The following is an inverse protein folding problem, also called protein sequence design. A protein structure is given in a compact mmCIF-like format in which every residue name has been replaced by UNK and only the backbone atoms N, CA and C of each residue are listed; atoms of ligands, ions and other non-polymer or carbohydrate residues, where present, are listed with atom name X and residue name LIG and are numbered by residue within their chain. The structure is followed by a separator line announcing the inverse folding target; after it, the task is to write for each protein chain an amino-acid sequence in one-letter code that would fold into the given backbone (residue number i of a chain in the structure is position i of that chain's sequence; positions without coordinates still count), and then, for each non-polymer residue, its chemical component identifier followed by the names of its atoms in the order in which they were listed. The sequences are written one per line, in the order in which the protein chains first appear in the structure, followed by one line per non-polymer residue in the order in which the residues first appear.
data_IF_390101700125
#
_entry.id   IF_390101700125
#
_cell.length_a   1.000
_cell.length_b   1.000
_cell.length_c   1.000
_cell.angle_alpha   90.00
_cell.angle_beta   90.00
_cell.angle_gamma   90.00
#
_symmetry.space_group_name_H-M   'P 1'
#
loop_
_entity.id
_entity.type
_entity.pdbx_description
1 polymer ?
#
# COMPACT_ATOMS: atom_id res chain seq x y z
N UNK A 1 3.17 1.29 -35.67
CA UNK A 1 2.16 1.11 -34.61
C UNK A 1 3.01 -0.43 -33.58
N UNK A 2 3.31 0.24 -32.74
CA UNK A 2 3.54 -1.04 -31.34
C UNK A 2 2.27 -1.35 -30.50
N UNK A 3 1.93 -2.40 -30.78
CA UNK A 3 1.00 -3.27 -29.98
C UNK A 3 0.94 -2.87 -28.34
N UNK A 4 0.21 -2.25 -27.99
CA UNK A 4 0.05 -1.90 -26.36
C UNK A 4 0.28 -3.25 -26.19
N UNK A 5 0.71 -4.05 -25.09
CA UNK A 5 0.88 -5.52 -25.11
C UNK A 5 0.42 -5.16 -23.42
N UNK A 6 -1.05 -5.04 -23.08
CA UNK A 6 -1.43 -5.49 -21.36
C UNK A 6 -1.22 -6.62 -20.57
N UNK A 7 -0.61 -7.75 -21.84
CA UNK A 7 -0.32 -8.94 -21.45
C UNK A 7 0.63 -9.70 -20.09
N UNK A 8 1.17 -7.96 -19.81
CA UNK A 8 1.93 -8.07 -18.66
C UNK A 8 0.98 -7.72 -16.86
N UNK A 9 -0.28 -7.30 -17.27
CA UNK A 9 -0.77 -7.05 -15.63
C UNK A 9 -1.75 -8.79 -16.33
N UNK A 10 -2.42 -9.13 -17.30
CA UNK A 10 -3.55 -9.80 -17.82
C UNK A 10 -3.77 -11.28 -16.54
N UNK A 11 -2.57 -11.56 -16.59
CA UNK A 11 -2.51 -12.52 -15.01
C UNK A 11 -2.86 -12.08 -13.67
N UNK A 12 -2.19 -11.07 -13.64
CA UNK A 12 -2.11 -10.26 -12.54
C UNK A 12 -3.87 -9.89 -12.02
N UNK A 13 -5.01 -9.64 -13.23
CA UNK A 13 -6.00 -9.06 -12.89
C UNK A 13 -6.63 -10.11 -13.13
N UNK A 14 -6.06 -11.46 -13.40
CA UNK A 14 -7.73 -12.77 -13.56
C UNK A 14 -7.24 -13.45 -11.87
N UNK A 15 -5.71 -13.30 -11.42
CA UNK A 15 -5.61 -13.65 -9.65
C UNK A 15 -6.15 -12.73 -8.78
N UNK A 16 -5.98 -11.56 -9.01
CA UNK A 16 -5.84 -10.73 -7.84
C UNK A 16 -6.81 -9.99 -8.29
N UNK A 17 -7.88 -10.04 -9.37
CA UNK A 17 -9.43 -9.66 -9.47
C UNK A 17 -10.29 -10.93 -8.83
N UNK A 18 -10.04 -11.75 -9.40
CA UNK A 18 -10.65 -13.03 -8.78
C UNK A 18 -10.68 -13.52 -7.38
N UNK A 19 -9.38 -13.05 -6.29
CA UNK A 19 -8.94 -13.14 -5.33
C UNK A 19 -10.02 -12.10 -4.87
N UNK A 20 -9.79 -10.45 -4.99
CA UNK A 20 -10.40 -9.74 -4.32
C UNK A 20 -11.79 -9.77 -4.02
N UNK A 21 -12.45 -10.30 -5.76
CA UNK A 21 -13.93 -10.31 -5.36
C UNK A 21 -14.23 -11.52 -4.32
N UNK A 22 -13.75 -12.80 -4.44
CA UNK A 22 -13.86 -13.45 -3.61
C UNK A 22 -13.56 -13.51 -2.09
N UNK A 23 -12.86 -12.38 -1.87
CA UNK A 23 -12.59 -11.41 0.04
C UNK A 23 -13.55 -11.01 0.03
N UNK A 24 -14.04 -10.21 -0.55
CA UNK A 24 -14.89 -9.25 -0.78
C UNK A 24 -16.58 -9.63 -0.26
N UNK A 25 -16.58 -10.81 -1.33
CA UNK A 25 -18.55 -11.76 -1.28
C UNK A 25 -18.04 -12.73 0.03
N UNK A 26 -17.06 -13.22 0.47
CA UNK A 26 -16.80 -13.78 1.41
C UNK A 26 -16.70 -13.42 2.94
N UNK A 27 -16.26 -11.93 2.92
CA UNK A 27 -16.17 -11.01 4.23
C UNK A 27 -18.07 -10.70 4.24
N UNK A 28 -18.63 -10.16 3.33
CA UNK A 28 -20.10 -10.16 3.02
C UNK A 28 -20.98 -10.94 4.18
N UNK A 29 -20.67 -12.18 3.37
CA UNK A 29 -21.25 -13.55 3.73
C UNK A 29 -21.24 -13.70 5.55
N UNK A 30 -19.64 -13.65 5.82
CA UNK A 30 -19.82 -13.53 7.08
C UNK A 30 -20.44 -12.39 7.65
N UNK A 31 -20.45 -11.63 7.64
CA UNK A 31 -21.07 -10.27 8.38
C UNK A 31 -22.45 -10.54 8.33
N UNK A 32 -23.44 -11.07 7.48
CA UNK A 32 -24.40 -11.74 7.57
C UNK A 32 -24.60 -13.06 8.18
N UNK A 33 -23.70 -13.74 8.65
CA UNK A 33 -23.80 -14.84 9.72
C UNK A 33 -22.85 -14.26 11.11
N UNK A 34 -22.79 -12.82 10.91
CA UNK A 34 -23.08 -12.47 12.19
C UNK A 34 -21.04 -12.66 12.77
N UNK A 35 -20.53 -13.26 11.83
CA UNK A 35 -18.54 -12.87 12.09
C UNK A 35 -18.52 -11.71 11.60
N UNK A 36 -17.79 -11.22 13.04
CA UNK A 36 -16.94 -9.41 12.66
C UNK A 36 -15.98 -9.42 12.26
N UNK A 37 -15.31 -10.92 11.90
CA UNK A 37 -14.16 -10.90 10.96
C UNK A 37 -14.58 -10.97 9.76
N UNK A 38 -15.48 -10.73 8.34
CA UNK A 38 -15.84 -10.55 8.12
C UNK A 38 -15.42 -8.79 7.15
N UNK A 39 -15.44 -8.27 8.55
CA UNK A 39 -14.76 -6.82 7.91
C UNK A 39 -13.70 -6.91 7.39
N UNK A 40 -12.41 -8.08 7.81
CA UNK A 40 -11.03 -8.01 7.58
C UNK A 40 -10.97 -8.62 5.98
N UNK A 41 -11.73 -9.74 5.53
CA UNK A 41 -11.62 -9.77 4.58
C UNK A 41 -12.50 -8.88 3.45
N UNK A 42 -13.23 -8.54 4.05
CA UNK A 42 -13.73 -7.07 2.95
C UNK A 42 -12.20 -6.59 2.95
N UNK A 43 -11.64 -5.71 3.87
CA UNK A 43 -10.61 -4.75 4.14
C UNK A 43 -9.09 -5.61 2.91
N UNK A 44 -9.19 -6.54 3.15
CA UNK A 44 -8.29 -7.70 2.49
C UNK A 44 -9.08 -7.40 0.80
N UNK A 45 -9.65 -7.98 0.68
CA UNK A 45 -10.00 -7.98 -0.84
C UNK A 45 -10.18 -6.55 -1.63
N UNK A 46 -10.43 -5.39 -0.67
CA UNK A 46 -10.06 -4.30 -0.89
C UNK A 46 -8.55 -3.51 -1.34
N UNK A 47 -8.28 -4.15 -0.19
CA UNK A 47 -6.58 -4.04 -0.65
C UNK A 47 -6.11 -4.86 -2.12
N UNK A 48 -6.32 -5.59 -2.52
CA UNK A 48 -6.01 -6.51 -3.48
C UNK A 48 -6.10 -5.86 -4.77
N UNK A 49 -7.88 -5.46 -4.96
CA UNK A 49 -7.94 -4.15 -5.81
C UNK A 49 -7.02 -2.91 -5.61
N UNK A 50 -6.38 -2.53 -4.54
CA UNK A 50 -5.66 -1.67 -4.58
C UNK A 50 -4.40 -1.69 -5.05
N UNK A 51 -3.70 -2.85 -4.76
CA UNK A 51 -2.84 -3.36 -5.39
C UNK A 51 -2.54 -3.35 -7.20
N UNK A 52 -3.78 -3.92 -7.35
CA UNK A 52 -3.93 -4.41 -8.70
C UNK A 52 -4.20 -3.02 -9.67
N UNK A 53 -4.77 -1.96 -9.25
CA UNK A 53 -5.12 -0.75 -9.46
C UNK A 53 -3.79 0.02 -9.51
N UNK A 54 -2.50 -0.01 -8.77
CA UNK A 54 -1.35 0.47 -8.51
C UNK A 54 -0.28 -0.13 -9.74
N UNK A 55 -0.34 -1.68 -9.52
CA UNK A 55 0.03 -2.36 -10.70
C UNK A 55 0.01 -1.47 -12.27
N UNK A 56 -1.23 -1.75 -12.18
CA UNK A 56 -1.94 -0.82 -13.97
C UNK A 56 -1.48 0.73 -14.14
N UNK A 57 -1.72 1.31 -12.75
CA UNK A 57 -0.79 2.52 -12.59
C UNK A 57 0.62 2.66 -13.08
N UNK A 58 1.37 2.00 -12.83
CA UNK A 58 2.96 1.80 -12.70
C UNK A 58 3.42 1.18 -14.00
N UNK A 59 2.19 0.05 -14.67
CA UNK A 59 2.77 -0.31 -16.15
C UNK A 59 2.19 0.59 -16.92
N UNK A 60 0.85 1.81 -17.03
CA UNK A 60 0.51 2.97 -17.97
C UNK A 60 1.86 3.87 -18.25
N UNK A 61 2.59 4.23 -16.64
CA UNK A 61 3.25 5.56 -16.64
C UNK A 61 4.88 4.56 -17.59
N UNK A 62 5.03 3.09 -17.03
CA UNK A 62 6.12 2.66 -17.78
C UNK A 62 6.21 3.13 -19.00
N UNK A 63 4.91 2.47 -19.48
CA UNK A 63 4.57 2.70 -21.25
C UNK A 63 4.58 3.79 -21.67
N UNK A 64 4.28 4.94 -21.09
CA UNK A 64 4.33 6.20 -21.21
C UNK A 64 5.84 6.92 -21.70
N UNK A 65 6.49 6.25 -20.85
CA UNK A 65 8.42 6.62 -20.75
C UNK A 65 8.87 5.72 -22.06
N UNK A 66 8.40 4.51 -22.14
CA UNK A 66 8.67 3.69 -23.47
C UNK A 66 8.51 4.68 -24.69
N UNK A 67 7.53 4.83 -24.77
CA UNK A 67 6.99 5.91 -25.72
C UNK A 67 7.90 7.27 -26.56
N UNK A 68 7.89 7.67 -25.21
CA UNK A 68 8.69 9.31 -24.55
C UNK A 68 10.32 8.70 -25.01
N UNK A 69 10.68 7.93 -25.30
CA UNK A 69 12.76 7.10 -25.34
C UNK A 69 12.79 6.32 -26.57
N UNK A 70 11.39 6.32 -26.96
CA UNK A 70 11.41 5.17 -28.31
C UNK A 70 11.34 6.59 -29.70
N UNK A 71 10.98 7.90 -29.09
CA UNK A 71 10.70 9.12 -29.56
C UNK A 71 11.95 9.87 -30.20
N UNK A 72 13.15 9.61 -28.89
CA UNK A 72 14.19 10.35 -29.04
C UNK A 72 15.80 9.10 -29.47
N UNK A 73 16.03 9.43 -30.63
CA UNK A 73 17.03 8.62 -31.07
C UNK A 73 17.92 8.90 -30.17
N UNK A 74 18.77 10.23 -30.24
CA UNK A 74 20.27 10.50 -30.02
C UNK A 74 20.73 10.40 -28.03
N UNK A 75 19.87 10.20 -26.98
CA UNK A 75 20.52 10.00 -25.63
C UNK A 75 19.14 9.69 -24.78
N UNK A 76 18.85 8.74 -24.91
CA UNK A 76 18.00 8.02 -23.69
C UNK A 76 18.29 8.18 -22.31
N UNK A 77 17.50 8.96 -21.99
CA UNK A 77 17.78 9.59 -20.38
C UNK A 77 18.29 8.30 -19.64
N UNK A 78 19.40 8.61 -18.70
CA UNK A 78 19.48 7.40 -17.97
C UNK A 78 18.58 7.16 -17.07
N UNK A 79 17.62 5.97 -16.81
CA UNK A 79 16.85 6.18 -15.36
C UNK A 79 17.20 6.08 -14.36
N UNK A 80 16.56 7.10 -13.86
CA UNK A 80 17.16 7.84 -12.51
C UNK A 80 16.95 6.75 -11.25
N UNK A 81 17.90 5.99 -10.97
CA UNK A 81 18.38 5.09 -10.03
C UNK A 81 17.82 5.32 -8.57
N UNK A 82 16.65 4.37 -8.41
CA UNK A 82 16.38 4.31 -6.60
C UNK A 82 16.48 5.49 -6.23
N UNK A 83 14.97 5.39 -5.82
CA UNK A 83 14.42 6.13 -4.70
C UNK A 83 14.18 5.25 -3.18
N UNK A 84 14.44 4.00 -3.25
CA UNK A 84 13.53 3.20 -1.71
C UNK A 84 13.80 3.37 -0.75
N UNK A 85 15.40 3.91 -0.06
CA UNK A 85 15.80 4.29 1.21
C UNK A 85 15.34 5.74 1.34
N UNK A 86 14.90 6.59 -0.08
CA UNK A 86 14.33 8.06 0.58
C UNK A 86 12.85 7.77 1.06
N UNK A 87 12.02 7.16 -0.08
CA UNK A 87 10.37 6.30 0.68
C UNK A 87 10.28 5.56 1.77
N UNK A 88 11.28 4.93 2.24
CA UNK A 88 11.64 3.64 3.39
C UNK A 88 11.50 4.97 4.66
N UNK A 89 12.66 5.76 4.48
CA UNK A 89 13.14 6.43 5.70
C UNK A 89 12.04 7.33 5.68
N UNK A 90 10.91 8.16 4.99
CA UNK A 90 9.64 9.03 4.87
C UNK A 90 9.13 8.42 5.62
N UNK A 91 8.26 7.28 4.77
CA UNK A 91 7.07 6.29 5.83
C UNK A 91 7.61 5.86 7.12
N UNK A 92 9.41 5.44 7.65
CA UNK A 92 9.52 4.95 8.60
C UNK A 92 9.52 5.90 9.80
N UNK A 93 9.81 7.07 9.46
CA UNK A 93 9.72 8.15 9.99
C UNK A 93 8.21 8.53 10.85
N UNK A 94 7.32 8.53 9.94
CA UNK A 94 6.04 8.38 10.22
C UNK A 94 5.18 7.44 10.93
N UNK A 95 5.24 6.05 10.74
CA UNK A 95 5.49 4.83 11.76
C UNK A 95 5.84 5.41 12.89
N UNK A 96 7.09 5.90 12.99
CA UNK A 96 7.48 6.32 14.68
C UNK A 96 6.66 7.28 15.21
N UNK A 97 6.52 8.35 14.01
CA UNK A 97 5.60 9.63 14.88
C UNK A 97 4.40 9.32 15.43
N UNK A 98 3.59 7.87 14.26
CA UNK A 98 2.17 7.40 14.80
C UNK A 98 2.63 7.03 16.49
N UNK A 99 4.08 5.72 16.03
CA UNK A 99 3.91 5.08 17.64
C UNK A 99 4.02 5.63 18.75
N UNK A 100 4.60 6.94 18.55
CA UNK A 100 5.08 7.73 19.80
C UNK A 100 3.84 8.59 20.06
N UNK A 101 3.05 9.08 19.30
CA UNK A 101 1.75 9.60 19.64
C UNK A 101 0.82 8.67 20.26
N UNK A 102 0.70 7.11 19.93
CA UNK A 102 -0.33 6.16 20.47
C UNK A 102 0.60 5.93 21.66
N UNK A 103 1.62 5.68 22.06
CA UNK A 103 2.38 5.86 23.18
C UNK A 103 1.92 6.80 24.36
N UNK A 104 1.90 7.76 23.92
CA UNK A 104 1.61 9.12 24.54
C UNK A 104 -0.03 8.91 25.05
N UNK A 105 -0.57 9.17 24.19
CA UNK A 105 -1.90 8.87 24.57
C UNK A 105 -2.29 7.54 25.81
N UNK A 106 -1.26 6.36 25.66
CA UNK A 106 -1.41 5.26 26.65
C UNK A 106 -0.73 5.72 28.41
N UNK A 107 0.27 7.09 27.98
CA UNK A 107 0.58 7.44 28.89
C UNK A 107 -0.55 8.24 29.65
N UNK A 108 -1.28 8.94 28.70
CA UNK A 108 -2.02 10.02 29.40
C UNK A 108 -3.48 9.53 29.16
N UNK A 109 -3.90 8.76 29.23
CA UNK A 109 -5.17 7.29 29.26
C UNK A 109 -6.03 8.45 30.92
N UNK A 110 -4.96 8.20 31.59
CA UNK A 110 -6.11 8.42 32.90
C UNK A 110 -6.21 9.66 32.84
N UNK A 111 -6.32 10.59 31.85
CA UNK A 111 -6.72 12.68 31.77
C UNK A 111 -8.09 12.20 30.54
N UNK A 112 -8.29 10.62 30.20
CA UNK A 112 -9.64 10.95 29.40
C UNK A 112 -10.70 10.05 30.04
N UNK A 113 -12.11 10.81 29.67
CA UNK A 113 -13.53 10.19 30.45
C UNK A 113 -13.42 8.47 30.57
N UNK A 114 -12.85 7.70 29.97
CA UNK A 114 -12.97 6.41 30.40
C UNK A 114 -11.21 5.62 30.32
N UNK A 115 -11.09 6.03 31.10
CA UNK A 115 -9.28 5.60 31.62
C UNK A 115 -8.97 4.22 31.09
N UNK A 116 -9.60 3.33 31.79
CA UNK A 116 -9.53 1.44 31.30
C UNK A 116 -10.36 1.22 29.53
N UNK A 117 -10.71 2.04 29.30
CA UNK A 117 -11.01 1.45 27.95
C UNK A 117 -10.41 2.21 26.90
N UNK A 118 -9.53 3.82 26.91
CA UNK A 118 -8.33 4.31 26.66
C UNK A 118 -7.26 3.93 26.57
N UNK A 119 -7.04 3.27 27.59
CA UNK A 119 -5.77 2.12 28.15
C UNK A 119 -5.60 0.98 27.12
N UNK A 120 -6.63 0.35 27.06
CA UNK A 120 -6.91 -0.87 26.02
C UNK A 120 -6.75 -0.54 24.59
N UNK A 121 -7.80 0.53 24.37
CA UNK A 121 -7.73 1.24 22.71
C UNK A 121 -6.23 1.06 22.44
N UNK A 122 -5.28 2.18 23.38
CA UNK A 122 -3.91 2.46 23.31
C UNK A 122 -2.60 1.12 22.80
N UNK A 123 -3.00 0.60 23.65
CA UNK A 123 -2.42 -1.15 23.86
C UNK A 123 -2.61 -1.73 23.02
N UNK A 124 -4.14 -1.60 21.79
CA UNK A 124 -4.03 -2.48 20.93
C UNK A 124 -3.21 -1.70 20.10
N UNK A 125 -3.63 -0.57 19.85
CA UNK A 125 -3.00 0.17 18.94
C UNK A 125 -1.36 0.12 18.73
N UNK A 126 -1.05 -0.04 19.56
CA UNK A 126 0.63 0.12 20.03
C UNK A 126 1.20 -1.41 19.25
N UNK A 127 0.25 -2.78 19.89
CA UNK A 127 0.91 -3.76 19.29
C UNK A 127 0.79 -3.83 17.56
N UNK A 128 -0.61 -3.16 17.31
CA UNK A 128 -0.66 -3.11 15.76
C UNK A 128 0.10 -2.70 15.16
N UNK A 129 0.37 -1.07 15.25
CA UNK A 129 1.63 -1.15 15.15
C UNK A 129 2.96 -1.36 14.71
N UNK A 130 3.48 -2.47 15.69
CA UNK A 130 4.54 -3.29 15.94
C UNK A 130 5.17 -4.06 14.58
N UNK A 131 4.02 -4.53 13.89
CA UNK A 131 4.56 -4.59 12.02
C UNK A 131 4.11 -3.53 11.37
N UNK A 132 3.42 -2.33 11.51
CA UNK A 132 3.48 -1.44 10.99
C UNK A 132 5.66 -1.50 10.42
N UNK A 133 6.24 -1.19 11.70
CA UNK A 133 7.64 -0.73 11.62
C UNK A 133 8.31 -1.15 10.33
N UNK A 134 8.34 -2.39 9.94
CA UNK A 134 8.68 -3.24 8.96
C UNK A 134 7.49 -2.96 7.65
N UNK A 135 6.51 -3.34 7.30
CA UNK A 135 6.28 -2.97 6.34
C UNK A 135 5.26 -2.00 5.91
N UNK A 136 4.92 -1.14 6.32
CA UNK A 136 4.96 0.26 5.71
C UNK A 136 6.46 1.15 5.20
N UNK A 137 7.22 1.01 5.89
CA UNK A 137 8.40 1.35 5.32
C UNK A 137 9.09 0.40 3.68
N UNK A 138 8.93 -0.81 3.76
CA UNK A 138 9.13 -1.32 2.91
C UNK A 138 8.71 -1.19 2.01
N UNK A 139 7.30 -1.16 2.06
CA UNK A 139 5.86 -0.56 0.99
C UNK A 139 6.18 0.92 0.59
N UNK A 140 6.57 2.02 1.46
CA UNK A 140 7.20 2.79 1.19
C UNK A 140 7.73 3.27 0.00
N UNK A 141 8.94 2.57 0.43
CA UNK A 141 10.11 2.34 -0.16
C UNK A 141 10.90 1.84 -1.71
N UNK A 142 9.28 0.81 -1.85
CA UNK A 142 8.75 -0.01 -2.89
C UNK A 142 8.26 1.12 -4.12
N UNK A 143 7.02 1.66 -3.35
CA UNK A 143 5.94 2.11 -4.48
C UNK A 143 7.04 3.66 -4.36
N UNK A 144 7.41 4.17 -3.98
CA UNK A 144 8.76 5.90 -4.10
C UNK A 144 10.10 5.04 -5.21
N UNK A 145 10.42 4.03 -4.89
CA UNK A 145 10.80 3.64 -5.90
C UNK A 145 10.87 3.36 -7.47
N UNK A 146 9.53 2.82 -7.11
CA UNK A 146 8.79 2.48 -8.51
C UNK A 146 8.10 3.79 -9.60
N UNK A 147 8.05 4.53 -8.21
CA UNK A 147 7.30 5.78 -8.72
C UNK A 147 8.48 7.19 -9.70
N UNK A 148 9.50 6.70 -9.28
CA UNK A 148 10.45 8.00 -9.25
C UNK A 148 11.39 7.17 -10.50
N UNK A 149 11.26 5.77 -10.81
CA UNK A 149 11.66 5.60 -12.08
C UNK A 149 10.93 5.20 -13.45
N UNK A 150 9.56 5.22 -13.04
CA UNK A 150 8.64 5.84 -13.97
C UNK A 150 8.20 6.91 -14.29
N UNK A 151 8.70 8.07 -13.41
CA UNK A 151 8.39 9.52 -13.45
C UNK A 151 9.14 9.93 -15.48
N UNK A 152 7.92 10.53 -15.81
CA UNK A 152 8.40 11.18 -16.75
C UNK A 152 9.20 12.81 -16.47
N UNK A 153 10.02 12.86 -17.20
CA UNK A 153 10.98 14.78 -16.90
C UNK A 153 10.24 15.51 -17.26
#
# INVERSE_FOLDING_TARGET
MTTRSYAHVGCATVLLGGAGLLFVAGGVEALQQGAPLGWLAIAGGLATWAVLGFLYWINARAYRRQEETERQPYAPPSPKRGGFWKGFFVTWTIVVAAHITVFLGMGFADLLPHPEQSRAIFSLLVLALVPAHVVVPVLGGAVYGLVRSTALR
#
